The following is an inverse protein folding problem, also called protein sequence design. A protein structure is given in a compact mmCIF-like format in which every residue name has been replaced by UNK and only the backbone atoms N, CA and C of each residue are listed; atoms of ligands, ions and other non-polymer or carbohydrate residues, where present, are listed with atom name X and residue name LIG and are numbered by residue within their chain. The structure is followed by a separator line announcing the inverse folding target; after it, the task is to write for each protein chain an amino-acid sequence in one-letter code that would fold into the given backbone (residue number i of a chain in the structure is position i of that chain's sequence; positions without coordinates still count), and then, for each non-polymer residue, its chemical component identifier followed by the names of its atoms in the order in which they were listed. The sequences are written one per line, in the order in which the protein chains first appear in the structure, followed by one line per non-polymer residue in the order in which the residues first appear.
data_IF_221447567459
#
_entry.id   IF_221447567459
#
_cell.length_a   1.000
_cell.length_b   1.000
_cell.length_c   1.000
_cell.angle_alpha   90.00
_cell.angle_beta   90.00
_cell.angle_gamma   90.00
#
_symmetry.space_group_name_H-M   'P 1'
#
loop_
_entity.id
_entity.type
_entity.pdbx_description
1 polymer ?
#
# COMPACT_ATOMS: atom_id res chain seq x y z
N UNK A 1 0.54 -2.06 8.79
CA UNK A 1 0.25 -1.77 7.12
C UNK A 1 0.89 -3.31 6.28
N UNK A 2 2.32 -2.89 6.61
CA UNK A 2 2.74 -3.92 6.08
C UNK A 2 2.73 -5.52 5.99
N UNK A 3 2.18 -5.58 7.65
CA UNK A 3 1.47 -6.98 7.42
C UNK A 3 0.14 -6.84 6.72
N UNK A 4 -0.63 -6.32 7.06
CA UNK A 4 -1.90 -6.16 6.21
C UNK A 4 -1.83 -6.49 4.96
N UNK A 5 -0.91 -5.97 4.00
CA UNK A 5 -0.44 -6.02 2.63
C UNK A 5 0.19 -7.24 2.40
N UNK A 6 0.90 -7.72 3.11
CA UNK A 6 1.91 -9.00 2.71
C UNK A 6 0.52 -9.83 2.91
N UNK A 7 -0.18 -10.33 4.23
CA UNK A 7 -1.72 -11.18 3.82
C UNK A 7 -2.19 -10.79 2.39
N UNK A 8 -2.69 -9.70 2.35
CA UNK A 8 -3.27 -9.68 1.31
C UNK A 8 -2.37 -10.37 0.08
N UNK A 9 -1.34 -10.20 -0.20
CA UNK A 9 -0.11 -10.64 -1.75
C UNK A 9 -0.33 -12.42 -1.05
N UNK A 10 -0.26 -13.02 0.01
CA UNK A 10 -0.50 -14.51 0.12
C UNK A 10 -1.97 -14.91 0.13
N UNK A 11 -2.74 -13.72 0.12
CA UNK A 11 -4.20 -14.47 -0.08
C UNK A 11 -4.26 -14.09 -1.55
N UNK A 12 -4.17 -13.55 -1.95
CA UNK A 12 -4.38 -12.80 -3.81
C UNK A 12 -3.32 -13.53 -4.71
N UNK A 13 -1.89 -13.97 -4.31
CA UNK A 13 -0.61 -14.99 -5.39
C UNK A 13 -0.15 -13.96 -5.61
N UNK A 14 0.07 -14.23 -6.80
CA UNK A 14 0.63 -13.27 -8.20
C UNK A 14 -0.77 -12.64 -8.38
N UNK A 15 -1.57 -12.68 -8.56
CA UNK A 15 -2.71 -11.37 -8.94
C UNK A 15 -2.37 -10.08 -8.37
N UNK A 16 -1.58 -9.98 -7.38
CA UNK A 16 -1.13 -8.24 -7.01
C UNK A 16 0.42 -8.18 -6.73
N UNK A 17 1.11 -7.01 -6.80
CA UNK A 17 2.32 -6.99 -6.76
C UNK A 17 2.36 -6.30 -5.71
N UNK A 18 3.59 -6.48 -4.92
CA UNK A 18 3.61 -5.29 -3.31
C UNK A 18 4.72 -5.61 -3.67
N UNK A 19 4.90 -3.96 -3.32
CA UNK A 19 6.51 -2.72 -3.03
C UNK A 19 6.15 -2.29 -2.05
N UNK A 20 7.52 -2.45 -1.27
CA UNK A 20 7.28 -1.51 0.09
C UNK A 20 8.41 -0.66 -0.18
N UNK A 21 8.22 0.64 -0.10
CA UNK A 21 8.69 1.73 0.24
C UNK A 21 9.13 1.93 1.54
N UNK A 22 10.47 2.15 2.13
CA UNK A 22 10.91 2.36 3.69
C UNK A 22 10.93 3.87 3.65
N UNK A 23 10.36 5.08 4.17
CA UNK A 23 10.87 5.92 4.23
C UNK A 23 12.12 6.25 4.67
N UNK A 24 13.04 5.28 5.48
CA UNK A 24 14.32 5.45 6.10
C UNK A 24 15.75 5.61 4.65
N UNK A 25 15.26 4.93 3.35
CA UNK A 25 15.84 4.81 2.68
C UNK A 25 16.32 6.53 2.05
N UNK A 26 17.19 7.11 1.68
CA UNK A 26 16.75 8.42 0.74
C UNK A 26 16.20 8.00 -0.63
N UNK A 27 16.81 7.32 -1.12
CA UNK A 27 16.01 6.87 -2.69
C UNK A 27 13.98 7.30 -2.57
N UNK A 28 13.89 6.27 -1.32
CA UNK A 28 12.18 5.96 -1.22
C UNK A 28 11.77 7.21 -0.77
N UNK A 29 12.39 8.67 0.22
CA UNK A 29 11.44 9.71 0.53
C UNK A 29 11.80 10.84 -0.98
N UNK A 30 12.59 10.82 -2.08
CA UNK A 30 12.39 11.35 -3.42
C UNK A 30 10.98 10.89 -4.10
N UNK A 31 10.94 9.33 -4.04
CA UNK A 31 9.69 9.02 -4.23
C UNK A 31 8.55 9.07 -3.31
N UNK A 32 8.43 9.11 -2.11
CA UNK A 32 7.70 9.61 -1.41
C UNK A 32 6.66 10.79 -1.81
N UNK A 33 8.04 11.61 -1.57
CA UNK A 33 7.34 13.07 -1.87
C UNK A 33 6.99 13.72 -3.33
N UNK A 34 7.55 12.59 -4.39
CA UNK A 34 7.50 13.03 -6.17
C UNK A 34 5.55 12.51 -5.87
N UNK A 35 4.84 11.23 -4.97
CA UNK A 35 3.74 10.47 -5.29
C UNK A 35 2.70 11.42 -4.04
N UNK A 36 3.73 12.59 -3.66
CA UNK A 36 2.78 13.21 -2.37
C UNK A 36 1.91 12.57 -1.55
N UNK A 37 2.67 11.75 -1.20
CA UNK A 37 2.36 11.45 0.32
C UNK A 37 2.65 11.98 1.51
N UNK A 38 1.33 12.55 1.80
CA UNK A 38 1.09 13.25 3.17
C UNK A 38 1.24 12.72 4.41
N UNK A 39 0.55 11.57 4.49
CA UNK A 39 1.04 11.04 6.41
C UNK A 39 1.58 9.31 5.79
N UNK A 40 2.12 8.88 6.38
CA UNK A 40 2.81 7.66 7.15
C UNK A 40 1.98 7.04 7.77
N UNK A 41 2.36 5.97 8.24
CA UNK A 41 1.85 5.04 6.94
C UNK A 41 0.74 4.98 5.65
N UNK A 42 1.07 4.63 4.70
CA UNK A 42 0.01 4.78 3.48
C UNK A 42 0.13 4.06 2.59
N UNK A 43 -1.13 3.57 1.99
CA UNK A 43 -1.29 2.21 1.27
C UNK A 43 -1.71 3.31 -0.15
N UNK A 44 -1.34 2.93 -1.18
CA UNK A 44 -1.88 3.06 -2.78
C UNK A 44 -1.84 1.74 -3.68
N UNK A 45 -2.96 1.87 -4.45
CA UNK A 45 -3.43 0.71 -5.25
C UNK A 45 -3.52 0.96 -6.16
N UNK A 46 -2.63 0.79 -7.16
CA UNK A 46 -2.34 1.09 -9.05
C UNK A 46 -2.44 2.33 -9.15
N UNK A 47 -1.46 3.32 -7.95
CA UNK A 47 -1.09 4.66 -7.85
C UNK A 47 -2.50 5.68 -7.16
N UNK A 48 -3.20 5.07 -7.07
CA UNK A 48 -4.49 5.84 -6.07
C UNK A 48 -4.30 5.50 -4.76
N UNK A 49 -3.99 6.54 -3.94
CA UNK A 49 -3.84 6.77 -1.94
C UNK A 49 -5.24 5.96 -1.96
N UNK A 50 -5.29 4.62 -1.07
CA UNK A 50 -6.52 4.47 -0.55
C UNK A 50 -7.05 4.01 0.76
N UNK A 51 -5.46 4.10 1.50
CA UNK A 51 -5.25 4.19 2.67
C UNK A 51 -4.21 5.08 3.27
N UNK A 52 -4.44 6.34 4.05
CA UNK A 52 -3.48 6.86 4.54
C UNK A 52 -3.27 7.32 6.23
N UNK A 53 -2.66 6.76 6.81
CA UNK A 53 -2.57 6.71 8.53
C UNK A 53 -3.35 5.95 8.91
N UNK A 54 -4.05 5.15 8.26
CA UNK A 54 -5.10 3.96 8.78
C UNK A 54 -4.96 2.85 8.71
N UNK A 55 -4.84 1.68 9.42
CA UNK A 55 -4.18 0.57 9.29
C UNK A 55 -5.45 -0.24 8.90
N UNK A 56 -5.65 -0.56 7.64
CA UNK A 56 -7.18 -1.50 7.20
C UNK A 56 -7.49 -2.59 7.40
N UNK A 57 -8.85 -2.96 7.20
CA UNK A 57 -9.00 -4.55 7.93
C UNK A 57 -8.52 -5.45 6.61
N UNK A 58 -9.26 -6.75 6.71
CA UNK A 58 -8.60 -7.67 5.88
C UNK A 58 -9.63 -7.92 4.62
N UNK A 59 -10.65 -7.15 5.30
CA UNK A 59 -12.11 -7.10 4.53
C UNK A 59 -11.89 -5.87 3.51
N UNK A 60 -11.59 -4.46 4.45
CA UNK A 60 -11.62 -3.51 3.55
C UNK A 60 -10.48 -3.33 2.92
N UNK A 61 -9.39 -4.30 2.67
CA UNK A 61 -8.19 -4.29 1.74
C UNK A 61 -8.26 -5.01 1.17
N UNK A 62 -9.12 -6.36 0.89
CA UNK A 62 -9.82 -7.38 -0.07
C UNK A 62 -10.50 -6.33 -0.83
N UNK A 63 -11.70 -5.56 -0.29
CA UNK A 63 -12.37 -4.86 -1.42
C UNK A 63 -12.11 -3.86 -2.07
N UNK A 64 -11.06 -3.04 -1.77
CA UNK A 64 -10.40 -2.07 -2.22
C UNK A 64 -9.22 -2.52 -3.55
N UNK A 65 -8.72 -3.86 -3.25
CA UNK A 65 -8.16 -4.62 -4.29
C UNK A 65 -8.89 -5.11 -5.09
N UNK A 66 -10.85 -5.81 -4.93
CA UNK A 66 -11.38 -6.39 -5.73
C UNK A 66 -11.83 -5.13 -6.90
N UNK A 67 -11.84 -3.88 -6.29
CA UNK A 67 -12.39 -2.79 -7.04
C UNK A 67 -11.56 -2.53 -8.04
N UNK A 68 -10.65 -2.73 -8.12
CA UNK A 68 -9.47 -2.35 -9.01
C UNK A 68 -9.06 -2.99 -9.77
N UNK A 69 -9.36 -4.53 -9.90
CA UNK A 69 -8.74 -5.82 -10.55
C UNK A 69 -9.72 -5.68 -12.05
#
# INVERSE_FOLDING_TARGET
MLEAAQKAKEQYGDKIDLTEYKFTLKENIARCKKMGVAHLPSIYINGQLKFSSVIPSRDEFKAAIDEVM
#
